data_IF_083712612705
#
_entry.id   IF_083712612705
#
_cell.length_a   1.000
_cell.length_b   1.000
_cell.length_c   1.000
_cell.angle_alpha   90.00
_cell.angle_beta   90.00
_cell.angle_gamma   90.00
#
_symmetry.space_group_name_H-M   'P 1'
#
loop_
_entity.id
_entity.type
_entity.pdbx_description
1 polymer ?
#
# COMPACT_ATOMS: atom_id res chain seq x y z
N UNK A 1 0.32 19.52 -13.22
CA UNK A 1 1.06 19.42 -12.40
C UNK A 1 2.18 19.88 -13.13
N UNK A 2 2.88 20.86 -11.36
CA UNK A 2 4.28 21.45 -11.75
C UNK A 2 5.29 20.18 -11.55
N UNK A 3 6.23 20.10 -12.58
CA UNK A 3 7.51 19.24 -12.46
C UNK A 3 8.39 19.98 -11.74
N UNK A 4 8.18 20.22 -10.00
CA UNK A 4 9.83 20.93 -9.56
C UNK A 4 10.82 20.22 -9.58
N UNK A 5 12.01 20.67 -9.74
CA UNK A 5 13.06 20.55 -10.08
C UNK A 5 13.81 19.29 -8.95
N UNK A 6 13.76 17.89 -10.36
CA UNK A 6 13.89 16.66 -9.73
C UNK A 6 15.42 15.75 -9.50
N UNK A 7 16.20 16.98 -8.69
CA UNK A 7 17.96 16.58 -9.16
C UNK A 7 18.00 16.00 -7.81
N UNK A 8 18.78 14.55 -7.28
CA UNK A 8 19.27 14.14 -5.95
C UNK A 8 20.17 15.23 -5.50
N UNK A 9 20.40 15.22 -4.00
CA UNK A 9 21.42 15.69 -3.19
C UNK A 9 22.29 14.83 -3.09
N UNK A 10 22.21 13.11 -3.18
CA UNK A 10 23.08 12.03 -3.28
C UNK A 10 22.96 11.25 -4.12
N UNK A 11 23.67 10.28 -4.87
CA UNK A 11 23.89 9.38 -5.47
C UNK A 11 24.31 8.46 -5.41
N UNK A 12 24.36 7.52 -5.39
CA UNK A 12 24.44 5.89 -4.76
C UNK A 12 25.04 4.69 -5.82
N UNK A 13 26.09 3.99 -6.21
CA UNK A 13 25.75 2.91 -7.13
C UNK A 13 26.59 2.02 -6.98
N UNK A 14 26.19 0.61 -6.60
CA UNK A 14 26.56 -0.93 -5.73
C UNK A 14 27.54 -1.39 -6.74
N UNK A 15 27.04 -1.14 -7.99
CA UNK A 15 27.64 -2.11 -9.32
C UNK A 15 27.19 -3.10 -9.73
N UNK A 16 28.42 -4.21 -9.61
CA UNK A 16 28.38 -5.93 -9.53
C UNK A 16 28.66 -6.49 -8.89
N UNK A 17 27.89 -7.50 -8.85
CA UNK A 17 27.76 -8.43 -7.29
C UNK A 17 27.01 -8.29 -6.39
N UNK A 18 26.88 -8.81 -5.39
CA UNK A 18 25.78 -8.98 -4.35
C UNK A 18 25.79 -7.90 -3.49
N UNK A 19 25.34 -6.84 -2.91
CA UNK A 19 25.99 -5.22 -2.52
C UNK A 19 25.31 -5.24 -1.30
N UNK A 20 25.71 -4.62 -0.10
CA UNK A 20 24.72 -4.68 0.82
C UNK A 20 24.77 -3.15 1.23
N UNK A 21 23.32 -2.39 1.37
CA UNK A 21 23.46 -0.67 1.06
C UNK A 21 22.59 -0.06 2.31
N UNK A 22 23.65 0.41 3.33
CA UNK A 22 22.50 0.61 4.87
C UNK A 22 22.51 2.58 4.82
N UNK A 23 21.72 3.13 4.33
CA UNK A 23 21.23 4.42 4.31
C UNK A 23 21.80 5.31 5.53
N UNK A 24 21.91 4.87 6.60
CA UNK A 24 22.07 5.16 7.86
C UNK A 24 23.83 5.25 8.16
N UNK A 25 24.39 4.75 7.23
CA UNK A 25 25.55 4.38 7.55
C UNK A 25 26.38 5.60 6.84
N UNK A 26 25.93 5.84 5.63
CA UNK A 26 26.16 6.33 4.45
C UNK A 26 26.28 8.27 4.42
N UNK A 27 27.72 8.58 4.42
CA UNK A 27 27.96 9.93 4.29
C UNK A 27 27.56 10.61 3.03
N UNK A 28 26.77 11.47 2.96
CA UNK A 28 25.90 12.05 2.25
C UNK A 28 24.88 11.57 1.79
N UNK A 29 24.32 10.79 2.39
CA UNK A 29 22.78 10.04 2.80
C UNK A 29 21.96 11.57 3.05
N UNK A 30 20.98 11.67 2.52
CA UNK A 30 19.78 12.72 2.67
C UNK A 30 18.21 12.33 2.30
N UNK A 31 17.74 12.86 2.85
CA UNK A 31 15.70 12.83 2.24
C UNK A 31 15.75 12.58 0.71
N UNK A 32 16.56 12.98 -0.10
CA UNK A 32 16.36 13.02 -1.65
C UNK A 32 17.84 12.45 -2.19
N UNK A 33 18.07 10.98 -2.02
CA UNK A 33 18.72 10.48 -2.54
C UNK A 33 18.62 9.41 -3.06
N UNK A 34 19.27 8.88 -4.13
CA UNK A 34 18.92 7.70 -4.88
C UNK A 34 20.15 6.83 -5.12
N UNK A 35 20.10 5.94 -4.79
CA UNK A 35 20.81 4.24 -4.76
C UNK A 35 20.51 3.49 -5.98
N UNK A 36 21.41 2.81 -6.52
CA UNK A 36 21.38 2.02 -7.46
C UNK A 36 21.99 0.88 -7.28
N UNK A 37 21.13 -0.64 -7.46
CA UNK A 37 22.16 -1.82 -6.78
C UNK A 37 22.93 -2.47 -7.95
N UNK A 38 22.30 -2.68 -8.99
CA UNK A 38 23.15 -2.87 -10.19
C UNK A 38 23.31 -4.29 -11.15
N UNK A 39 24.10 -4.90 -10.54
CA UNK A 39 24.27 -6.20 -11.18
C UNK A 39 24.17 -7.20 -9.57
N UNK A 40 24.02 -8.36 -9.55
CA UNK A 40 23.62 -9.08 -8.33
C UNK A 40 22.78 -8.89 -7.40
N UNK A 41 22.40 -10.06 -6.31
CA UNK A 41 21.30 -9.76 -5.92
C UNK A 41 21.27 -8.98 -4.17
N UNK A 42 20.60 -7.71 -4.34
CA UNK A 42 21.82 -6.93 -3.73
C UNK A 42 20.86 -6.41 -2.33
N UNK A 43 21.13 -6.05 -1.30
CA UNK A 43 19.97 -5.62 0.09
C UNK A 43 20.22 -4.43 0.34
N UNK A 44 19.03 -3.20 -0.30
CA UNK A 44 19.21 -1.98 -0.27
C UNK A 44 17.83 -1.50 1.51
N UNK A 45 18.76 -0.93 2.44
CA UNK A 45 17.42 -0.11 2.93
C UNK A 45 18.28 1.49 3.14
N UNK A 46 16.93 2.33 2.39
CA UNK A 46 16.74 3.89 2.51
C UNK A 46 15.85 4.29 3.19
N UNK A 47 16.12 5.23 4.05
CA UNK A 47 15.70 5.82 5.42
C UNK A 47 15.88 6.99 5.48
N UNK A 48 14.41 7.70 5.47
CA UNK A 48 14.88 9.67 5.64
C UNK A 48 14.97 9.78 6.85
N UNK A 49 15.67 11.19 6.74
CA UNK A 49 16.56 11.61 7.89
C UNK A 49 15.77 12.30 8.52
N UNK A 50 15.53 12.25 10.51
CA UNK A 50 14.47 12.72 10.76
C UNK A 50 14.49 14.45 11.03
N UNK A 51 14.13 15.37 11.63
CA UNK A 51 12.75 14.72 12.22
C UNK A 51 11.59 14.16 11.46
N UNK A 52 11.43 14.43 10.15
CA UNK A 52 10.55 14.01 9.50
C UNK A 52 10.53 12.64 8.62
N UNK A 53 9.92 11.63 8.45
CA UNK A 53 9.95 10.42 7.55
C UNK A 53 9.58 10.91 5.84
N UNK A 54 9.42 12.09 5.78
CA UNK A 54 8.97 12.69 4.45
C UNK A 54 10.64 12.44 3.20
N UNK A 55 10.67 11.99 2.45
CA UNK A 55 11.88 11.55 1.73
C UNK A 55 11.10 11.85 0.22
N UNK A 56 11.66 11.66 -0.19
CA UNK A 56 12.08 12.04 -1.90
C UNK A 56 13.32 10.75 -2.59
N UNK A 57 13.09 9.90 -1.82
CA UNK A 57 14.34 8.96 -2.52
C UNK A 57 13.79 8.38 -3.17
N UNK A 58 14.55 7.21 -4.40
CA UNK A 58 14.69 6.30 -4.71
C UNK A 58 15.82 4.98 -4.74
N UNK A 59 15.32 3.54 -4.80
CA UNK A 59 15.92 2.75 -4.53
C UNK A 59 15.54 1.96 -5.51
N UNK A 60 16.33 1.28 -6.51
CA UNK A 60 16.68 0.40 -7.57
C UNK A 60 17.66 -0.37 -7.38
N UNK A 61 17.02 -1.84 -7.48
CA UNK A 61 18.00 -2.72 -7.55
C UNK A 61 18.52 -3.58 -8.96
N UNK A 62 17.88 -3.19 -9.58
CA UNK A 62 18.29 -3.03 -11.81
C UNK A 62 18.28 -4.84 -11.67
N UNK A 63 19.10 -5.68 -11.36
CA UNK A 63 19.41 -6.64 -12.06
C UNK A 63 19.59 -7.99 -10.99
N UNK A 64 18.84 -8.70 -10.45
CA UNK A 64 19.01 -9.89 -9.56
C UNK A 64 17.89 -9.94 -8.80
N UNK A 65 17.72 -10.61 -7.79
CA UNK A 65 16.61 -11.22 -6.75
C UNK A 65 17.07 -10.22 -5.55
N UNK A 66 16.38 -9.33 -5.66
CA UNK A 66 16.72 -7.81 -4.50
C UNK A 66 15.99 -7.62 -3.23
N UNK A 67 16.34 -7.33 -2.59
CA UNK A 67 15.23 -6.75 -1.40
C UNK A 67 15.69 -5.29 -1.27
N UNK A 68 14.66 -4.64 -1.34
CA UNK A 68 14.45 -3.12 -1.02
C UNK A 68 13.73 -2.58 -0.11
N UNK A 69 14.31 -1.93 1.10
CA UNK A 69 13.68 -1.74 2.55
C UNK A 69 13.17 0.36 2.08
N UNK A 70 12.08 0.58 2.30
CA UNK A 70 12.10 1.70 2.41
C UNK A 70 11.67 2.78 3.75
N UNK A 71 12.19 3.47 4.04
CA UNK A 71 11.55 4.07 5.64
C UNK A 71 11.40 5.76 5.35
N UNK A 72 10.56 5.96 4.41
CA UNK A 72 10.30 7.23 4.08
C UNK A 72 8.27 7.12 3.29
N UNK A 73 8.34 8.52 3.42
CA UNK A 73 6.91 8.71 2.63
C UNK A 73 7.52 9.38 1.10
N UNK A 74 6.52 9.20 0.43
CA UNK A 74 6.78 10.00 -1.20
C UNK A 74 8.35 9.05 -1.91
N UNK A 75 8.63 8.33 -1.59
CA UNK A 75 9.83 7.99 -2.38
C UNK A 75 9.25 6.81 -2.81
N UNK A 76 10.15 6.57 -3.56
CA UNK A 76 10.36 5.18 -5.00
C UNK A 76 11.14 3.77 -4.07
N UNK A 77 10.93 2.50 -5.11
CA UNK A 77 11.32 1.48 -4.56
C UNK A 77 10.91 0.44 -6.13
N UNK A 78 12.18 0.33 -6.35
CA UNK A 78 12.15 -0.12 -7.83
C UNK A 78 13.12 -1.73 -8.14
N UNK A 79 12.08 -2.69 -7.97
CA UNK A 79 13.07 -4.07 -8.29
C UNK A 79 13.71 -4.41 -9.15
N UNK A 80 13.22 -4.47 -10.35
CA UNK A 80 13.73 -4.38 -11.38
C UNK A 80 14.22 -5.33 -12.36
N UNK A 81 14.58 -6.56 -12.59
CA UNK A 81 14.57 -7.69 -13.32
C UNK A 81 14.90 -8.64 -12.16
N UNK A 82 14.09 -9.62 -11.71
CA UNK A 82 14.57 -10.91 -10.55
C UNK A 82 13.64 -11.01 -9.92
N UNK A 83 13.26 -11.35 -8.72
CA UNK A 83 12.33 -12.09 -7.94
C UNK A 83 12.47 -11.25 -6.86
N UNK A 84 12.10 -10.22 -6.91
CA UNK A 84 12.74 -9.19 -5.63
C UNK A 84 11.24 -8.85 -4.28
N UNK A 85 11.79 -8.29 -3.43
CA UNK A 85 11.20 -7.80 -2.11
C UNK A 85 10.98 -6.39 -1.74
N UNK A 86 9.98 -5.73 -2.07
CA UNK A 86 9.88 -3.91 -2.17
C UNK A 86 9.60 -3.84 -0.97
N UNK A 87 9.51 -3.12 0.24
CA UNK A 87 9.60 -3.15 1.68
C UNK A 87 9.12 -1.66 1.78
N UNK A 88 7.93 -1.06 1.83
CA UNK A 88 7.51 0.48 2.07
C UNK A 88 7.19 0.61 4.07
N UNK A 89 7.67 1.14 5.10
CA UNK A 89 7.73 1.66 6.36
C UNK A 89 7.51 2.82 6.28
N UNK A 90 6.75 2.55 7.36
CA UNK A 90 5.85 3.96 8.11
C UNK A 90 5.67 5.03 7.34
N UNK A 91 5.42 5.51 5.69
CA UNK A 91 5.51 6.49 5.17
C UNK A 91 4.59 6.17 3.85
N UNK A 92 3.69 7.43 3.86
CA UNK A 92 2.52 7.23 2.86
C UNK A 92 3.23 8.01 1.57
N UNK A 93 2.40 7.60 0.84
CA UNK A 93 2.77 8.42 -0.89
C UNK A 93 3.74 7.32 -1.67
N UNK A 94 4.52 6.30 -1.30
CA UNK A 94 5.64 5.65 -1.86
C UNK A 94 4.77 5.29 -2.85
N UNK A 95 5.83 4.62 -4.35
CA UNK A 95 5.45 4.32 -5.59
C UNK A 95 6.60 2.89 -5.28
N UNK A 96 5.81 1.53 -5.53
CA UNK A 96 6.54 0.44 -5.38
C UNK A 96 6.48 -0.20 -6.86
N UNK A 97 7.62 -0.79 -7.46
CA UNK A 97 7.61 -1.26 -8.48
C UNK A 97 8.43 -2.90 -8.82
N UNK A 98 7.67 -3.75 -8.83
CA UNK A 98 8.59 -4.90 -8.50
C UNK A 98 9.13 -4.99 -10.08
N UNK A 99 8.57 -5.22 -11.15
CA UNK A 99 9.24 -5.25 -12.85
C UNK A 99 8.94 -6.41 -13.33
N UNK A 100 9.99 -7.29 -13.89
CA UNK A 100 9.78 -8.33 -14.78
C UNK A 100 10.10 -9.84 -13.61
N UNK A 101 9.33 -10.38 -12.80
CA UNK A 101 9.33 -10.93 -11.94
C UNK A 101 8.81 -11.58 -10.76
N UNK A 102 8.60 -12.85 -10.32
CA UNK A 102 7.70 -13.16 -9.09
C UNK A 102 7.68 -12.43 -7.99
N UNK A 103 6.94 -11.07 -7.79
CA UNK A 103 7.74 -10.40 -6.96
C UNK A 103 7.00 -10.12 -5.44
N UNK A 104 7.19 -9.49 -4.17
CA UNK A 104 6.49 -9.64 -3.31
C UNK A 104 6.91 -8.19 -2.65
N UNK A 105 5.56 -7.36 -3.17
CA UNK A 105 5.73 -5.89 -2.51
C UNK A 105 4.56 -5.86 -1.32
N UNK A 106 5.24 -5.23 -0.11
CA UNK A 106 4.47 -4.87 1.09
C UNK A 106 5.08 -3.64 1.74
N UNK A 107 2.89 -3.46 1.95
CA UNK A 107 2.84 -1.75 2.65
C UNK A 107 2.72 -1.97 3.99
N UNK A 108 3.51 -1.51 4.79
CA UNK A 108 3.15 -0.98 5.90
C UNK A 108 3.29 0.92 5.70
N UNK A 109 2.02 1.09 5.38
CA UNK A 109 1.57 2.36 5.63
C UNK A 109 0.50 3.42 6.79
N UNK A 110 0.46 2.68 7.66
CA UNK A 110 -0.77 2.87 8.36
C UNK A 110 -0.74 4.34 8.88
N UNK A 111 -1.58 4.94 8.61
CA UNK A 111 -1.51 6.70 9.41
C UNK A 111 -2.71 7.00 9.96
N UNK A 112 -2.96 7.84 10.16
CA UNK A 112 -4.08 8.48 11.25
C UNK A 112 -4.66 9.71 10.35
N UNK A 113 -3.71 10.42 9.28
CA UNK A 113 -4.13 10.92 8.37
C UNK A 113 -4.86 10.95 7.48
N UNK A 114 -5.51 11.90 6.50
CA UNK A 114 -5.93 11.53 5.46
C UNK A 114 -5.16 11.59 4.14
N UNK A 115 -3.59 11.25 4.19
CA UNK A 115 -3.27 11.50 3.60
C UNK A 115 -2.93 10.54 2.22
N UNK A 116 -2.74 10.28 0.85
CA UNK A 116 -3.02 8.91 0.00
C UNK A 116 -2.15 7.60 0.33
N UNK A 117 -2.37 6.80 0.60
CA UNK A 117 -1.75 5.30 0.38
C UNK A 117 -0.58 5.18 -0.32
N UNK A 118 -0.21 4.16 -0.33
CA UNK A 118 1.32 3.75 -1.12
C UNK A 118 0.41 2.86 -2.49
N UNK A 119 1.40 3.54 -3.41
CA UNK A 119 0.91 3.10 -4.76
C UNK A 119 1.92 1.46 -5.61
N UNK A 120 1.41 0.79 -5.96
CA UNK A 120 2.17 -0.42 -5.61
C UNK A 120 1.64 -1.08 -7.45
N UNK A 121 2.53 -1.59 -8.15
CA UNK A 121 3.05 -2.29 -9.32
C UNK A 121 3.86 -3.69 -9.18
N UNK A 122 2.77 -4.50 -9.84
CA UNK A 122 3.38 -5.91 -9.87
C UNK A 122 4.70 -5.84 -10.71
N UNK A 123 3.99 -5.59 -12.07
CA UNK A 123 5.01 -5.77 -12.72
C UNK A 123 4.64 -6.80 -13.69
N UNK A 124 5.60 -7.41 -14.94
CA UNK A 124 5.41 -8.78 -15.20
C UNK A 124 5.73 -9.92 -14.58
N UNK A 125 4.81 -11.07 -14.00
CA UNK A 125 5.16 -11.90 -13.54
C UNK A 125 3.52 -12.42 -12.61
N UNK A 126 3.46 -13.45 -11.62
CA UNK A 126 2.72 -13.65 -11.21
C UNK A 126 3.34 -12.83 -9.21
N UNK A 127 3.10 -11.30 -9.34
CA UNK A 127 3.21 -11.17 -8.17
C UNK A 127 2.45 -11.45 -6.71
N UNK A 128 2.64 -10.87 -5.09
CA UNK A 128 2.40 -11.12 -4.12
C UNK A 128 2.15 -9.75 -3.33
N UNK A 129 1.31 -9.42 -3.08
CA UNK A 129 1.03 -7.94 -2.18
C UNK A 129 0.62 -8.09 -0.37
N UNK A 130 1.59 -7.63 -0.10
CA UNK A 130 1.36 -7.80 1.55
C UNK A 130 0.78 -6.40 2.33
N UNK A 131 -0.18 -6.71 2.66
CA UNK A 131 -0.70 -5.04 2.84
C UNK A 131 -0.80 -5.52 4.64
N UNK A 132 -0.06 -4.01 5.82
CA UNK A 132 -0.22 -4.54 6.95
C UNK A 132 -0.69 -2.97 8.07
N UNK A 133 -1.01 -2.01 6.43
CA UNK A 133 -1.82 -1.16 7.14
C UNK A 133 -3.17 -1.61 8.22
N UNK A 134 -3.26 -0.64 8.93
CA UNK A 134 -4.74 0.25 9.65
C UNK A 134 -4.69 1.36 9.10
N UNK A 135 -5.79 1.76 8.58
CA UNK A 135 -5.81 3.10 8.39
C UNK A 135 -7.05 3.87 8.80
N UNK A 136 -7.26 5.46 9.03
CA UNK A 136 -8.53 5.94 9.03
C UNK A 136 -9.18 6.18 8.12
N UNK A 137 -10.37 5.00 7.84
CA UNK A 137 -10.75 4.66 6.65
C UNK A 137 -12.23 5.36 6.94
N UNK A 138 -13.17 6.29 6.33
CA UNK A 138 -14.24 7.04 6.81
C UNK A 138 -15.22 7.22 5.57
N UNK A 139 -16.47 6.63 6.18
CA UNK A 139 -17.41 7.25 4.83
C UNK A 139 -18.41 8.66 5.52
N UNK A 140 -17.64 9.46 4.34
CA UNK A 140 -18.55 11.13 4.64
C UNK A 140 -19.92 11.22 3.96
N UNK A 141 -20.60 10.03 3.31
CA UNK A 141 -21.50 10.32 2.41
C UNK A 141 -22.58 9.33 2.77
N UNK A 142 -23.70 8.93 3.38
CA UNK A 142 -24.53 7.58 3.74
C UNK A 142 -25.65 8.29 2.05
N UNK A 143 -25.54 7.47 1.35
CA UNK A 143 -26.48 8.68 -0.25
C UNK A 143 -27.54 7.57 0.41
N UNK A 144 -27.63 6.54 0.77
CA UNK A 144 -28.84 5.50 1.01
C UNK A 144 -29.64 6.29 1.96
N UNK A 145 -29.01 6.84 3.17
CA UNK A 145 -29.77 7.04 4.57
C UNK A 145 -29.98 5.85 5.41
N UNK A 146 -29.49 4.47 4.89
CA UNK A 146 -29.57 3.49 5.52
C UNK A 146 -28.57 3.02 6.46
N UNK A 147 -27.70 3.21 6.88
CA UNK A 147 -26.50 2.64 7.87
C UNK A 147 -26.00 1.63 7.23
N UNK A 148 -25.88 1.76 5.95
CA UNK A 148 -25.01 0.50 5.39
C UNK A 148 -23.95 0.97 4.26
N UNK A 149 -22.98 0.51 3.62
CA UNK A 149 -22.43 1.13 1.86
C UNK A 149 -22.77 0.77 1.12
N UNK A 150 -23.68 1.63 0.63
CA UNK A 150 -24.35 1.54 -0.85
C UNK A 150 -23.80 2.26 -1.71
N UNK A 151 -24.73 2.36 -2.67
CA UNK A 151 -24.12 3.25 -4.18
C UNK A 151 -23.96 3.97 -3.85
N UNK A 152 -23.25 4.85 -4.42
CA UNK A 152 -23.17 6.55 -4.03
C UNK A 152 -22.59 6.66 -2.82
N UNK A 153 -22.05 6.10 -2.05
CA UNK A 153 -21.40 6.14 -0.70
C UNK A 153 -19.82 6.93 -1.23
N UNK A 154 -19.48 7.60 -0.27
CA UNK A 154 -17.80 8.05 -0.49
C UNK A 154 -16.86 7.88 0.76
N UNK A 155 -16.34 6.67 0.23
CA UNK A 155 -15.03 6.50 1.09
C UNK A 155 -14.10 7.47 1.46
N UNK A 156 -13.39 7.92 2.65
CA UNK A 156 -12.34 9.03 2.93
C UNK A 156 -11.56 8.52 3.33
N UNK A 157 -10.03 8.23 3.56
CA UNK A 157 -8.70 7.53 3.78
C UNK A 157 -7.94 7.28 3.50
N UNK A 158 -6.66 6.79 4.11
CA UNK A 158 -5.40 6.28 3.31
C UNK A 158 -5.62 4.69 2.62
N UNK A 159 -5.68 4.90 1.70
CA UNK A 159 -6.02 3.64 0.37
C UNK A 159 -4.78 3.27 -0.22
N UNK A 160 -4.50 1.97 0.13
CA UNK A 160 -3.05 1.71 -0.74
C UNK A 160 -3.94 1.39 -1.81
N UNK A 161 -3.32 1.39 -3.36
CA UNK A 161 -3.27 1.28 -4.66
C UNK A 161 -2.58 0.27 -5.53
N UNK A 162 -3.62 -0.89 -5.79
CA UNK A 162 -2.41 -1.98 -7.04
C UNK A 162 -3.05 -1.15 -8.29
N UNK A 163 -1.73 -1.13 -9.25
CA UNK A 163 -2.36 -0.30 -10.58
C UNK A 163 -2.62 -1.39 -11.44
N UNK A 164 -1.91 -2.45 -11.36
CA UNK A 164 -2.01 -3.73 -12.46
C UNK A 164 -2.39 -4.76 -11.89
N UNK A 165 -3.42 -5.02 -11.13
CA UNK A 165 -3.59 -6.40 -10.01
C UNK A 165 -4.77 -7.15 -11.84
N UNK A 166 -3.89 -8.68 -11.33
CA UNK A 166 -4.02 -9.50 -12.36
C UNK A 166 -4.69 -10.83 -11.84
N UNK A 167 -5.42 -11.65 -12.44
CA UNK A 167 -6.10 -12.49 -11.72
C UNK A 167 -5.20 -13.74 -11.48
N UNK A 168 -4.60 -14.09 -10.33
CA UNK A 168 -4.06 -15.13 -10.03
C UNK A 168 -2.97 -14.69 -9.13
N UNK A 169 -2.39 -13.54 -8.99
CA UNK A 169 -1.64 -12.71 -8.18
C UNK A 169 -2.48 -12.86 -6.45
N UNK A 170 -1.69 -12.63 -5.56
CA UNK A 170 -2.05 -13.15 -4.37
C UNK A 170 -2.13 -11.91 -3.13
N UNK A 171 -2.81 -11.61 -2.36
CA UNK A 171 -3.27 -10.32 -1.85
C UNK A 171 -3.18 -10.69 -0.02
N UNK A 172 -2.40 -10.75 0.54
CA UNK A 172 -2.03 -11.46 1.92
C UNK A 172 -2.38 -9.89 2.67
N UNK A 173 -3.42 -10.10 4.00
CA UNK A 173 -3.90 -9.15 4.69
C UNK A 173 -3.36 -9.70 5.67
N UNK A 174 -2.59 -9.41 6.68
CA UNK A 174 -2.38 -9.32 7.94
C UNK A 174 -1.77 -8.08 8.88
N UNK A 175 -1.92 -8.67 10.25
CA UNK A 175 -1.06 -7.88 10.90
C UNK A 175 0.22 -7.63 10.89
N UNK A 176 1.00 -6.67 11.27
CA UNK A 176 2.79 -6.50 11.18
C UNK A 176 2.70 -7.24 12.17
N UNK A 177 3.00 -7.40 13.60
CA UNK A 177 3.06 -8.56 14.37
C UNK A 177 2.39 -9.89 14.72
N UNK A 178 1.19 -10.37 13.47
CA UNK A 178 0.77 -11.18 13.34
C UNK A 178 1.28 -12.71 13.22
N UNK A 179 0.56 -13.46 13.66
CA UNK A 179 1.03 -15.04 13.67
C UNK A 179 1.28 -15.19 12.31
N UNK A 180 2.53 -15.93 12.07
CA UNK A 180 2.59 -16.16 10.51
C UNK A 180 1.65 -17.51 10.12
N UNK A 181 1.02 -18.07 10.38
CA UNK A 181 -0.38 -18.87 10.32
C UNK A 181 -1.38 -17.70 10.49
N UNK A 182 -2.21 -17.34 9.46
CA UNK A 182 -3.40 -16.62 9.65
C UNK A 182 -4.81 -17.12 9.48
N UNK A 183 -5.46 -17.21 10.05
CA UNK A 183 -7.03 -18.01 9.64
C UNK A 183 -7.25 -17.05 8.32
N UNK A 184 -8.03 -18.14 7.02
CA UNK A 184 -8.49 -17.56 5.97
C UNK A 184 -9.44 -16.51 6.56
N UNK A 185 -9.49 -15.29 5.58
CA UNK A 185 -10.12 -13.97 5.04
C UNK A 185 -11.63 -14.48 5.74
N UNK A 186 -12.68 -13.98 6.16
CA UNK A 186 -14.40 -14.25 5.28
C UNK A 186 -14.75 -12.93 4.50
N UNK A 187 -15.11 -13.27 3.62
CA UNK A 187 -15.98 -11.88 2.90
C UNK A 187 -17.46 -11.79 3.66
N UNK A 188 -17.26 -10.34 3.77
CA UNK A 188 -18.55 -9.86 4.41
C UNK A 188 -19.38 -8.89 2.97
N UNK A 189 -20.54 -9.57 2.75
CA UNK A 189 -21.20 -8.89 1.86
C UNK A 189 -22.03 -7.70 2.09
N UNK A 190 -22.64 -7.50 3.37
CA UNK A 190 -23.12 -6.36 4.38
C UNK A 190 -22.72 -5.97 5.10
N UNK A 191 -22.17 -4.44 4.83
CA UNK A 191 -21.40 -3.89 5.74
C UNK A 191 -21.95 -2.72 6.03
N UNK A 192 -22.20 -2.79 7.63
CA UNK A 192 -22.92 -1.80 8.59
C UNK A 192 -21.72 -0.66 8.79
N UNK A 193 -22.34 0.54 8.71
CA UNK A 193 -21.99 1.62 9.05
C UNK A 193 -23.13 2.72 10.53
N UNK A 194 -21.09 2.78 11.68
CA UNK A 194 -21.39 3.22 12.47
C UNK A 194 -21.39 4.46 12.56
N UNK A 195 -21.92 5.81 13.53
CA UNK A 195 -21.32 7.12 13.46
C UNK A 195 -19.93 7.29 14.09
N UNK A 196 -19.01 8.44 13.38
CA UNK A 196 -17.53 8.19 13.53
C UNK A 196 -16.76 9.22 14.98
N UNK A 197 -16.71 7.91 16.14
CA UNK A 197 -17.05 9.04 17.63
C UNK A 197 -16.03 10.01 17.60
N UNK A 198 -15.30 10.30 16.58
CA UNK A 198 -14.30 11.91 15.73
C UNK A 198 -15.54 12.44 15.28
N UNK A 199 -16.75 12.34 14.72
CA UNK A 199 -17.19 13.38 13.97
C UNK A 199 -18.99 12.71 13.68
N UNK A 200 -20.22 13.43 14.07
CA UNK A 200 -21.28 12.86 14.21
C UNK A 200 -21.78 12.99 12.54
N UNK A 201 -21.04 13.74 11.67
CA UNK A 201 -21.23 13.70 9.80
C UNK A 201 -20.57 12.81 9.24
N UNK A 202 -19.35 11.82 10.32
CA UNK A 202 -19.15 10.58 9.56
C UNK A 202 -19.23 9.35 10.20
N UNK A 203 -19.21 8.24 9.25
CA UNK A 203 -19.32 6.80 9.65
C UNK A 203 -18.52 6.26 9.52
N UNK A 204 -17.98 4.76 10.13
CA UNK A 204 -17.23 4.07 9.83
C UNK A 204 -18.13 2.77 9.69
N UNK A 205 -17.49 1.86 8.00
CA UNK A 205 -17.42 0.51 7.86
C UNK A 205 -17.48 -0.44 8.85
N UNK A 206 -18.25 -1.39 9.92
CA UNK A 206 -17.79 -2.26 10.57
C UNK A 206 -17.33 -3.60 9.84
N UNK A 207 -16.26 -4.22 9.68
CA UNK A 207 -15.69 -5.06 9.45
C UNK A 207 -14.98 -5.76 10.76
N UNK A 208 -15.23 -7.31 11.26
CA UNK A 208 -14.22 -7.79 11.97
C UNK A 208 -12.86 -8.49 12.16
N UNK A 209 -12.76 -8.46 12.70
CA UNK A 209 -11.52 -9.54 13.09
C UNK A 209 -11.01 -10.34 11.80
N UNK A 210 -10.28 -10.25 10.85
CA UNK A 210 -10.08 -11.36 9.82
C UNK A 210 -11.14 -11.49 8.70
N UNK A 211 -11.91 -10.27 8.35
CA UNK A 211 -12.83 -9.97 7.59
C UNK A 211 -12.95 -9.04 6.31
N UNK A 212 -13.62 -8.84 5.10
CA UNK A 212 -12.92 -8.24 4.28
C UNK A 212 -14.33 -8.37 3.86
N UNK A 213 -14.86 -6.56 2.96
CA UNK A 213 -15.86 -6.63 2.10
C UNK A 213 -15.03 -6.15 0.64
N UNK A 214 -15.58 -6.35 -0.29
CA UNK A 214 -15.54 -5.86 -1.67
C UNK A 214 -16.64 -4.63 -2.39
N UNK A 215 -16.47 -3.54 -2.70
CA UNK A 215 -17.14 -2.77 -3.23
C UNK A 215 -16.54 -2.21 -4.39
N UNK A 216 -17.37 -2.16 -5.63
CA UNK A 216 -16.94 -1.75 -6.97
C UNK A 216 -17.47 -0.06 -6.49
N UNK A 217 -16.18 0.60 -7.64
CA UNK A 217 -17.00 1.97 -7.70
C UNK A 217 -15.83 2.94 -8.51
N UNK A 218 -15.70 4.01 -8.18
CA UNK A 218 -14.31 4.65 -8.82
C UNK A 218 -13.33 5.29 -7.92
N UNK A 219 -12.03 5.18 -8.13
CA UNK A 219 -11.05 5.95 -7.23
C UNK A 219 -10.89 7.03 -8.09
N UNK A 220 -11.20 8.31 -7.29
CA UNK A 220 -10.97 9.41 -7.66
C UNK A 220 -9.07 9.91 -8.14
N UNK A 221 -8.46 9.54 -7.39
CA UNK A 221 -6.86 9.69 -6.85
C UNK A 221 -6.90 10.23 -5.34
N UNK A 222 -6.05 9.92 -5.19
CA UNK A 222 -5.55 10.11 -3.45
C UNK A 222 -5.98 9.51 -2.16
N UNK A 223 -7.06 10.10 -1.98
CA UNK A 223 -7.82 9.09 -1.01
C UNK A 223 -9.28 8.99 -0.89
N UNK A 224 -9.81 9.19 -1.93
CA UNK A 224 -11.33 9.04 -2.42
C UNK A 224 -11.88 7.94 -2.94
N UNK A 225 -12.95 7.34 -2.75
CA UNK A 225 -13.38 6.14 -3.53
C UNK A 225 -14.95 6.39 -3.16
N UNK A 226 -15.57 6.66 -4.34
CA UNK A 226 -17.03 6.41 -4.10
C UNK A 226 -17.50 4.97 -5.10
N UNK A 227 -18.72 4.62 -4.63
CA UNK A 227 -18.98 3.18 -4.58
C UNK A 227 -20.32 3.52 -5.75
N UNK A 228 -20.17 2.84 -6.69
CA UNK A 228 -20.72 2.53 -7.78
C UNK A 228 -20.88 1.23 -8.49
N UNK A 229 -21.96 0.70 -9.06
CA UNK A 229 -22.39 -0.81 -9.41
C UNK A 229 -21.66 -1.08 -10.47
N UNK A 230 -21.33 0.04 -11.06
CA UNK A 230 -20.80 0.56 -12.20
C UNK A 230 -19.20 0.59 -12.13
N UNK A 231 -18.67 1.35 -11.19
CA UNK A 231 -17.43 1.22 -11.13
C UNK A 231 -16.07 0.45 -11.54
N UNK A 232 -14.72 1.07 -12.10
CA UNK A 232 -13.97 0.06 -12.58
C UNK A 232 -12.99 0.16 -12.09
N UNK A 233 -13.24 0.84 -10.69
CA UNK A 233 -11.90 -0.02 -9.85
C UNK A 233 -12.64 -1.09 -8.40
N UNK A 234 -12.29 -1.70 -7.85
CA UNK A 234 -12.42 -2.65 -6.69
C UNK A 234 -11.90 -2.17 -5.59
N UNK A 235 -12.45 -2.01 -4.71
CA UNK A 235 -12.21 -1.39 -3.11
C UNK A 235 -12.22 -2.58 -2.14
N UNK A 236 -11.08 -3.14 -1.53
CA UNK A 236 -11.31 -4.02 -0.32
C UNK A 236 -11.29 -2.85 0.79
N UNK A 237 -12.00 -3.27 1.73
CA UNK A 237 -12.16 -2.98 3.21
C UNK A 237 -11.73 -4.01 4.25
N UNK A 238 -10.83 -4.28 4.92
CA UNK A 238 -10.33 -5.12 6.08
C UNK A 238 -9.86 -5.27 7.50
N UNK A 239 -10.30 -5.75 8.08
CA UNK A 239 -9.98 -5.62 9.11
C UNK A 239 -8.69 -6.79 9.56
N UNK A 240 -7.72 -6.63 9.78
CA UNK A 240 -6.78 -8.04 10.16
C UNK A 240 -7.07 -8.57 11.59
N UNK A 241 -5.99 -9.90 11.28
CA UNK A 241 -6.54 -10.82 12.27
C UNK A 241 -5.64 -10.29 13.79
N UNK A 242 -5.97 -10.53 14.60
CA UNK A 242 -6.05 -9.82 16.39
C UNK A 242 -5.32 -8.62 15.97
N UNK A 243 -5.73 -7.88 15.34
CA UNK A 243 -5.12 -6.71 15.02
C UNK A 243 -5.49 -5.93 16.17
N UNK A 244 -4.50 -5.19 16.74
CA UNK A 244 -4.34 -4.20 18.09
C UNK A 244 -4.88 -2.76 17.96
N UNK A 245 -6.17 -2.74 16.45
CA UNK A 245 -6.56 -1.20 15.78
C UNK A 245 -6.80 -0.73 16.99
N UNK A 246 -6.87 0.36 16.65
CA UNK A 246 -7.62 1.39 17.72
C UNK A 246 -8.86 1.02 17.07
N UNK A 247 -10.33 1.42 18.27
CA UNK A 247 -11.51 0.86 17.64
C UNK A 247 -12.45 1.33 16.74
N UNK A 248 -11.40 2.37 15.78
CA UNK A 248 -11.82 3.28 14.59
C UNK A 248 -10.88 3.29 13.27
N UNK A 249 -9.85 2.10 13.43
CA UNK A 249 -8.44 1.92 11.72
C UNK A 249 -9.36 0.63 11.21
N UNK A 250 -9.29 1.14 9.87
CA UNK A 250 -9.37 -0.25 9.07
C UNK A 250 -8.39 -0.25 7.83
N UNK A 251 -8.21 -1.32 7.76
CA UNK A 251 -7.37 -1.50 6.13
C UNK A 251 -7.92 -1.36 5.02
N UNK A 252 -7.89 -0.68 4.03
CA UNK A 252 -7.83 0.05 2.86
C UNK A 252 -6.73 0.01 1.66
N UNK A 253 -7.32 -1.05 0.53
CA UNK A 253 -6.74 -1.16 -0.96
C UNK A 253 -7.45 -0.92 -1.74
N UNK A 254 -7.23 -0.51 -2.89
CA UNK A 254 -7.94 -0.33 -4.01
C UNK A 254 -7.03 -1.02 -5.58
N UNK A 255 -7.88 -2.14 -6.29
CA UNK A 255 -7.34 -2.62 -6.75
C UNK A 255 -7.74 -1.89 -8.62
N UNK A 256 -7.27 -0.79 -9.11
CA UNK A 256 -7.53 0.16 -9.73
C UNK A 256 -7.59 -0.41 -11.22
N UNK A 257 -8.60 -0.39 -12.06
CA UNK A 257 -9.00 -0.94 -13.80
C UNK A 257 -9.55 -2.10 -13.01
N UNK A 258 -9.55 -2.84 -12.02
CA UNK A 258 -10.18 -4.21 -11.99
C UNK A 258 -11.46 -4.24 -11.17
N UNK A 259 -12.23 -5.52 -11.52
CA UNK A 259 -13.85 -5.14 -10.60
C UNK A 259 -14.68 -6.53 -11.53
N UNK A 260 -13.78 -7.45 -11.29
CA UNK A 260 -14.07 -8.79 -10.69
C UNK A 260 -13.90 -9.71 -10.04
N UNK A 261 -14.85 -9.46 -8.73
CA UNK A 261 -14.60 -10.15 -7.42
C UNK A 261 -14.17 -11.20 -7.43
N UNK A 262 -14.64 -11.99 -8.35
CA UNK A 262 -14.05 -13.60 -8.02
C UNK A 262 -12.59 -13.96 -8.53
N UNK A 263 -11.95 -12.68 -8.98
CA UNK A 263 -10.51 -12.95 -9.28
C UNK A 263 -9.89 -12.69 -8.39
N UNK A 264 -9.98 -11.85 -7.52
CA UNK A 264 -9.96 -11.72 -6.51
C UNK A 264 -9.12 -12.61 -5.50
N UNK A 265 -7.73 -13.06 -4.79
CA UNK A 265 -7.39 -13.90 -4.20
C UNK A 265 -6.67 -13.44 -2.92
N UNK A 266 -7.60 -13.39 -1.65
CA UNK A 266 -7.33 -12.48 -0.38
C UNK A 266 -6.51 -14.07 0.58
N UNK A 267 -5.49 -13.73 0.68
CA UNK A 267 -5.35 -14.62 1.93
C UNK A 267 -4.82 -14.15 3.45
#
# INVERSE_FOLDING_TARGET
MSIGNFWPSGIFFLGNGDDVFDSSLEPGWTNRSWVFGGNGDDSITAIALPPTIEGRLLASGDNGDDTIRLEASNSVALGGRGNDVLTAIGGLGNYLDGGPGEDLLISFGGGSGMDPGNTLSGGFGTDAFRFTNAGNLVVTHDAGQDGRVSDGDVFLGPMDVITDYRSGETIELRSFEGPEEVPPYELVEEVALITDPLSADRFRPVVGDGEFALFRGHFSGGNTFIVAQHGRDLLVVYDAFNGQDDEIAQGSLVLRGFTDESGVMIA
#
